data_IF_221537532281
#
_entry.id   IF_221537532281
#
_cell.length_a   1.000
_cell.length_b   1.000
_cell.length_c   1.000
_cell.angle_alpha   90.00
_cell.angle_beta   90.00
_cell.angle_gamma   90.00
#
_symmetry.space_group_name_H-M   'P 1'
#
loop_
_entity.id
_entity.type
_entity.pdbx_description
1 polymer ?
#
# COMPACT_ATOMS: atom_id res chain seq x y z
N UNK A 1 -7.07 3.19 19.60
CA UNK A 1 -7.82 2.97 18.52
C UNK A 1 -7.71 4.12 17.56
N UNK A 2 -8.58 5.70 18.66
CA UNK A 2 -9.28 6.37 17.22
C UNK A 2 -7.64 7.44 17.61
N UNK A 3 -6.57 7.75 18.03
CA UNK A 3 -5.71 8.62 17.62
C UNK A 3 -4.70 7.75 16.54
N UNK A 4 -4.65 6.51 16.39
CA UNK A 4 -4.41 5.88 14.99
C UNK A 4 -4.40 6.13 13.87
N UNK A 5 -5.54 7.12 13.73
CA UNK A 5 -5.76 7.96 12.67
C UNK A 5 -5.20 9.45 12.05
N UNK A 6 -4.20 9.45 13.14
CA UNK A 6 -3.24 10.55 13.03
C UNK A 6 -1.99 10.19 11.57
N UNK A 7 -2.04 8.92 11.68
CA UNK A 7 -0.91 7.88 10.90
C UNK A 7 -1.50 7.44 9.32
N UNK A 8 -2.50 7.91 9.48
CA UNK A 8 -3.27 7.84 8.02
C UNK A 8 -3.46 5.96 7.45
N UNK A 9 -3.18 5.85 6.49
CA UNK A 9 -3.13 4.08 6.06
C UNK A 9 -2.37 3.19 6.94
N UNK A 10 -1.56 3.59 7.36
CA UNK A 10 -0.39 2.73 8.67
C UNK A 10 -1.80 2.37 9.53
N UNK A 11 -1.94 3.29 10.33
CA UNK A 11 -3.00 3.44 11.58
C UNK A 11 -4.41 2.35 11.19
N UNK A 12 -5.14 2.99 9.99
CA UNK A 12 -6.57 2.68 9.42
C UNK A 12 -6.27 2.15 8.30
N UNK A 13 -6.54 1.53 7.54
CA UNK A 13 -6.72 1.38 6.03
C UNK A 13 -8.40 2.38 5.32
N UNK A 14 -8.84 2.60 6.07
CA UNK A 14 -10.24 3.45 5.93
C UNK A 14 -10.27 4.43 7.02
N UNK A 15 -10.95 5.38 7.05
CA UNK A 15 -11.25 6.45 8.14
C UNK A 15 -13.03 5.73 8.74
N UNK A 16 -12.87 5.80 9.95
CA UNK A 16 -13.73 5.22 10.88
C UNK A 16 -14.61 6.55 11.63
N UNK A 17 -16.28 6.41 11.65
CA UNK A 17 -16.26 7.80 12.53
C UNK A 17 -16.83 7.15 13.88
N UNK A 18 -15.79 6.71 14.25
CA UNK A 18 -16.03 6.27 15.95
C UNK A 18 -16.17 7.82 16.78
N UNK A 19 -17.56 7.71 17.78
CA UNK A 19 -17.76 8.41 18.13
C UNK A 19 -17.65 8.27 19.74
N UNK A 20 -17.97 9.15 20.35
CA UNK A 20 -18.19 9.26 22.44
C UNK A 20 -19.62 8.55 22.63
N UNK A 21 -20.28 8.32 21.52
CA UNK A 21 -21.82 7.40 22.08
C UNK A 21 -21.22 5.77 21.69
N UNK A 22 -20.41 5.44 21.01
CA UNK A 22 -19.95 4.05 20.76
C UNK A 22 -19.26 4.02 22.10
N UNK A 23 -18.44 4.50 23.06
CA UNK A 23 -17.55 4.86 24.23
C UNK A 23 -18.82 4.71 25.34
N UNK A 24 -19.60 5.21 25.25
CA UNK A 24 -20.42 5.64 26.65
C UNK A 24 -21.19 4.11 26.25
N UNK A 25 -21.85 3.60 25.23
CA UNK A 25 -22.80 2.86 25.35
C UNK A 25 -21.91 1.30 25.11
N UNK A 26 -20.93 1.39 25.22
CA UNK A 26 -19.83 -0.02 25.66
C UNK A 26 -19.50 0.39 26.85
N UNK A 27 -19.29 0.97 27.62
CA UNK A 27 -19.17 1.36 29.14
C UNK A 27 -20.18 0.59 29.65
N UNK A 28 -21.82 1.55 29.31
CA UNK A 28 -22.78 0.91 29.57
C UNK A 28 -23.02 -0.49 29.63
N UNK A 29 -23.14 -1.56 28.44
CA UNK A 29 -23.12 -2.76 28.24
C UNK A 29 -21.89 -3.46 29.06
N UNK A 30 -21.05 -3.15 29.16
CA UNK A 30 -19.69 -3.62 30.13
C UNK A 30 -20.52 -3.80 31.85
N UNK A 31 -20.62 -2.78 31.86
CA UNK A 31 -21.41 -2.36 33.48
C UNK A 31 -22.48 -3.48 33.49
N UNK A 32 -23.53 -3.40 32.56
CA UNK A 32 -24.73 -4.59 32.88
C UNK A 32 -24.23 -5.91 32.63
N UNK A 33 -23.34 -6.53 31.71
CA UNK A 33 -23.14 -7.58 31.62
C UNK A 33 -22.13 -8.08 32.32
N UNK A 34 -21.38 -7.33 33.35
CA UNK A 34 -20.56 -7.99 34.72
C UNK A 34 -21.55 -7.98 36.20
N UNK A 35 -22.16 -7.24 35.81
CA UNK A 35 -23.49 -6.88 37.27
C UNK A 35 -24.45 -8.25 36.88
N UNK A 36 -24.59 -8.62 35.67
CA UNK A 36 -25.80 -9.18 35.33
C UNK A 36 -25.57 -10.55 36.09
N UNK A 37 -24.30 -11.06 35.23
CA UNK A 37 -23.41 -12.43 35.26
C UNK A 37 -22.68 -12.81 36.51
N UNK A 38 -22.95 -11.54 38.00
CA UNK A 38 -21.95 -11.98 38.80
C UNK A 38 -21.09 -12.54 38.96
N UNK A 39 -20.17 -12.58 37.44
CA UNK A 39 -19.36 -13.47 37.14
C UNK A 39 -17.83 -13.31 38.13
N UNK A 40 -17.88 -14.14 38.64
CA UNK A 40 -16.58 -14.59 39.38
C UNK A 40 -14.79 -14.10 38.90
N UNK A 41 -15.49 -14.15 37.45
CA UNK A 41 -14.19 -14.09 36.38
C UNK A 41 -14.69 -13.03 35.14
N UNK A 42 -14.26 -12.16 34.70
CA UNK A 42 -14.54 -11.28 33.78
C UNK A 42 -14.50 -12.67 32.48
N UNK A 43 -15.80 -12.05 31.81
CA UNK A 43 -15.90 -12.78 30.67
C UNK A 43 -15.23 -11.98 29.33
N UNK A 44 -14.06 -12.33 29.20
CA UNK A 44 -12.84 -11.26 28.14
C UNK A 44 -13.26 -11.89 26.14
N UNK A 45 -13.96 -12.91 26.09
CA UNK A 45 -14.52 -13.63 24.70
C UNK A 45 -15.51 -12.95 24.32
N UNK A 46 -16.61 -12.62 25.76
CA UNK A 46 -17.96 -12.24 25.05
C UNK A 46 -17.62 -10.54 24.99
N UNK A 47 -16.60 -9.98 25.70
CA UNK A 47 -16.50 -8.77 25.72
C UNK A 47 -16.38 -8.58 24.25
N UNK A 48 -14.77 -8.97 23.39
CA UNK A 48 -14.32 -8.86 22.68
C UNK A 48 -15.27 -8.96 21.46
N UNK A 49 -15.87 -9.99 21.64
CA UNK A 49 -17.15 -10.13 20.33
C UNK A 49 -18.14 -9.10 20.07
N UNK A 50 -18.73 -8.88 21.77
CA UNK A 50 -19.60 -7.70 21.61
C UNK A 50 -18.57 -6.52 21.17
N UNK A 51 -17.83 -5.47 21.72
CA UNK A 51 -16.94 -4.81 21.06
C UNK A 51 -15.96 -4.90 19.98
N UNK A 52 -16.11 -5.77 19.53
CA UNK A 52 -15.04 -6.27 18.50
C UNK A 52 -15.88 -6.48 16.47
N UNK A 53 -17.05 -7.01 16.71
CA UNK A 53 -18.05 -7.55 16.12
C UNK A 53 -19.42 -6.44 16.28
N UNK A 54 -19.94 -5.79 16.82
CA UNK A 54 -20.76 -5.09 16.92
C UNK A 54 -20.50 -3.88 16.96
N UNK A 55 -19.96 -3.24 18.44
CA UNK A 55 -19.79 -1.86 19.04
C UNK A 55 -19.37 -0.97 17.58
N UNK A 56 -17.75 -1.27 17.65
CA UNK A 56 -16.77 -0.68 17.16
C UNK A 56 -16.91 -1.57 15.55
N UNK A 57 -17.37 -2.75 15.66
CA UNK A 57 -17.20 -3.64 14.38
C UNK A 57 -17.80 -3.34 13.57
N UNK A 58 -19.58 -3.04 13.84
CA UNK A 58 -20.46 -2.22 13.33
C UNK A 58 -20.06 -1.35 12.22
N UNK A 59 -18.98 -0.63 12.50
CA UNK A 59 -18.25 0.87 11.59
C UNK A 59 -17.36 0.09 10.63
N UNK A 60 -16.56 -0.88 11.27
CA UNK A 60 -15.23 -1.37 10.09
C UNK A 60 -16.06 -2.32 9.00
N UNK A 61 -15.90 -1.52 7.83
CA UNK A 61 -16.01 -2.49 6.45
C UNK A 61 -15.27 -3.35 6.27
N UNK A 62 -13.09 -2.20 6.13
CA UNK A 62 -12.42 -3.10 5.65
C UNK A 62 -12.13 -4.62 6.96
N UNK A 63 -11.61 -5.48 6.24
CA UNK A 63 -11.34 -6.96 6.73
C UNK A 63 -9.70 -6.84 7.55
N UNK A 64 -9.10 -6.10 7.08
CA UNK A 64 -7.62 -6.09 7.65
C UNK A 64 -7.80 -5.03 8.91
N UNK A 65 -8.80 -3.78 8.82
CA UNK A 65 -8.79 -3.03 9.93
C UNK A 65 -9.87 -3.82 11.03
N UNK A 66 -10.59 -4.90 10.30
CA UNK A 66 -11.28 -5.63 11.39
C UNK A 66 -10.34 -6.69 12.18
N UNK A 67 -9.48 -7.05 11.32
CA UNK A 67 -8.17 -7.83 11.92
C UNK A 67 -7.31 -7.21 13.07
N UNK A 68 -7.26 -5.82 12.72
CA UNK A 68 -6.82 -5.04 13.89
C UNK A 68 -6.82 -4.45 14.54
N UNK A 69 -8.39 -4.57 14.09
CA UNK A 69 -9.19 -4.27 15.88
C UNK A 69 -9.44 -5.35 16.81
N UNK A 70 -9.44 -6.17 16.50
CA UNK A 70 -9.68 -8.05 17.29
C UNK A 70 -8.31 -7.78 17.26
N UNK A 71 -6.88 -7.46 17.02
CA UNK A 71 -5.88 -7.45 17.32
C UNK A 71 -5.80 -6.98 18.59
N UNK A 72 -6.24 -5.81 18.80
CA UNK A 72 -5.96 -4.87 20.13
C UNK A 72 -6.75 -5.32 21.01
N UNK A 73 -8.01 -5.91 20.70
CA UNK A 73 -8.84 -6.24 21.99
C UNK A 73 -8.31 -7.34 22.52
N UNK A 74 -7.35 -7.97 21.46
CA UNK A 74 -6.88 -9.34 22.38
C UNK A 74 -5.92 -9.32 22.65
N UNK A 75 -4.87 -8.15 22.84
CA UNK A 75 -4.22 -7.76 23.53
C UNK A 75 -4.57 -7.14 25.10
N UNK A 76 -5.25 -5.98 24.61
CA UNK A 76 -5.78 -5.44 25.71
C UNK A 76 -6.87 -5.69 26.75
N UNK A 77 -7.44 -6.64 26.19
CA UNK A 77 -9.00 -7.78 26.93
C UNK A 77 -8.77 -8.86 27.66
N UNK A 78 -7.84 -8.60 28.66
CA UNK A 78 -7.00 -10.19 28.96
C UNK A 78 -6.92 -9.85 30.30
N UNK A 79 -7.26 -10.96 31.55
CA UNK A 79 -6.72 -11.05 33.16
C UNK A 79 -5.54 -9.68 32.95
N UNK A 80 -4.85 -9.61 32.78
CA UNK A 80 -3.49 -8.74 32.81
C UNK A 80 -3.48 -7.65 32.70
N UNK A 81 -4.81 -7.30 32.29
CA UNK A 81 -5.08 -6.14 32.17
C UNK A 81 -5.61 -5.12 33.82
N UNK A 82 -6.11 -6.21 34.22
CA UNK A 82 -6.46 -6.03 35.87
C UNK A 82 -4.85 -5.88 37.12
N UNK A 83 -3.91 -6.35 37.03
CA UNK A 83 -2.30 -6.21 37.17
C UNK A 83 -1.56 -5.74 36.24
N UNK A 84 -1.65 -4.62 36.25
CA UNK A 84 -0.47 -3.50 35.84
C UNK A 84 0.22 -4.12 34.42
N UNK A 85 -0.55 -4.18 33.67
CA UNK A 85 -0.83 -4.73 32.38
C UNK A 85 0.22 -3.42 31.49
N UNK A 86 1.42 -3.98 30.43
CA UNK A 86 1.82 -2.77 29.43
C UNK A 86 1.22 -2.42 28.81
N UNK A 87 0.44 -0.81 28.58
CA UNK A 87 -0.13 -0.15 27.57
C UNK A 87 0.38 -0.01 25.94
N UNK A 88 1.75 -0.06 26.07
CA UNK A 88 2.20 0.25 24.85
C UNK A 88 2.45 -1.56 23.99
N UNK A 89 2.04 -1.38 23.25
CA UNK A 89 2.27 -2.88 22.77
C UNK A 89 3.81 -2.76 22.26
N UNK A 90 4.13 -4.38 22.28
CA UNK A 90 5.27 -5.30 22.18
C UNK A 90 6.40 -4.00 22.45
N UNK A 91 6.74 -3.60 23.52
CA UNK A 91 7.73 -2.48 23.67
C UNK A 91 8.83 -2.76 24.84
N UNK A 92 8.92 -4.44 25.08
CA UNK A 92 9.46 -5.09 25.50
C UNK A 92 11.18 -4.68 24.94
N UNK A 93 11.99 -4.38 26.08
CA UNK A 93 13.69 -4.08 25.82
C UNK A 93 13.78 -2.90 25.48
N UNK A 94 12.88 -1.81 24.94
CA UNK A 94 13.30 -0.35 24.91
C UNK A 94 13.46 -0.08 26.24
N UNK A 95 14.46 0.84 26.41
CA UNK A 95 14.77 1.30 27.71
C UNK A 95 13.83 2.79 27.43
N UNK A 96 13.16 3.27 28.81
CA UNK A 96 12.04 4.28 28.72
C UNK A 96 11.18 4.43 28.35
N UNK A 97 10.40 3.35 28.04
CA UNK A 97 8.84 3.82 26.99
C UNK A 97 8.43 2.18 27.92
N UNK A 98 8.12 3.03 28.76
CA UNK A 98 6.76 2.15 29.73
C UNK A 98 5.50 2.68 30.20
N UNK A 99 4.13 2.36 29.98
CA UNK A 99 3.15 3.11 30.75
C UNK A 99 2.37 1.97 30.69
N UNK A 100 2.06 1.27 32.38
CA UNK A 100 1.00 0.58 32.90
C UNK A 100 -0.07 0.79 33.63
N UNK A 101 -1.02 -0.30 33.37
CA UNK A 101 -2.05 0.53 34.00
C UNK A 101 -1.95 0.28 35.54
N UNK A 102 -2.82 1.34 36.23
CA UNK A 102 -2.77 1.68 37.89
C UNK A 102 -3.51 0.10 38.23
N UNK A 103 -2.92 -0.18 39.48
CA UNK A 103 -3.70 -0.76 40.06
C UNK A 103 -5.25 -0.35 40.45
N UNK A 104 -6.59 -1.19 40.63
CA UNK A 104 -7.83 -0.97 40.77
C UNK A 104 -7.80 0.05 41.77
N UNK A 105 -8.57 1.38 41.43
CA UNK A 105 -8.42 2.86 42.73
C UNK A 105 -9.56 3.52 42.04
N UNK A 106 -9.49 4.59 43.00
CA UNK A 106 -10.22 6.01 43.17
C UNK A 106 -10.38 6.53 41.47
N UNK A 107 -11.68 6.98 41.31
CA UNK A 107 -11.29 7.71 39.57
C UNK A 107 -10.51 8.95 39.66
N UNK A 108 -10.21 9.60 40.76
CA UNK A 108 -9.42 10.82 40.57
C UNK A 108 -7.63 10.15 40.57
N UNK A 109 -7.34 8.84 41.08
CA UNK A 109 -6.38 8.27 41.25
C UNK A 109 -5.95 7.63 39.25
N UNK A 110 -7.01 7.11 38.74
CA UNK A 110 -7.00 6.87 37.55
C UNK A 110 -7.00 8.41 36.56
N UNK A 111 -7.09 9.81 37.48
CA UNK A 111 -6.69 10.79 36.06
C UNK A 111 -5.12 10.98 36.38
N UNK A 112 -4.86 10.91 37.68
CA UNK A 112 -3.51 11.14 38.33
C UNK A 112 -2.22 10.41 37.45
N UNK A 113 -3.14 9.12 37.27
CA UNK A 113 -2.20 8.31 36.31
C UNK A 113 -2.07 9.16 35.10
N UNK A 114 -3.06 9.34 34.33
CA UNK A 114 -2.98 9.71 32.77
C UNK A 114 -2.60 10.80 32.84
N UNK A 115 -2.45 11.98 33.71
CA UNK A 115 -1.79 13.35 33.68
C UNK A 115 -0.66 12.92 33.71
N UNK A 116 0.33 11.83 34.32
CA UNK A 116 2.16 11.17 34.31
C UNK A 116 1.74 10.94 32.93
N UNK A 117 1.13 10.36 32.10
CA UNK A 117 1.39 9.78 30.92
C UNK A 117 2.61 10.85 30.22
N UNK A 118 3.35 9.89 29.45
CA UNK A 118 4.49 10.38 28.95
C UNK A 118 3.99 10.76 27.38
N UNK A 119 4.76 11.74 26.72
CA UNK A 119 4.00 12.39 25.50
C UNK A 119 4.01 11.05 24.44
N UNK A 120 2.85 11.39 23.33
CA UNK A 120 2.15 10.30 23.00
C UNK A 120 3.30 10.25 21.69
N UNK A 121 3.88 9.13 21.19
CA UNK A 121 4.97 9.06 20.05
C UNK A 121 3.83 7.49 19.25
N UNK A 122 4.56 7.07 17.96
CA UNK A 122 3.82 5.96 17.58
C UNK A 122 3.71 4.47 18.28
N UNK A 123 5.09 4.42 18.61
CA UNK A 123 5.19 3.13 19.97
C UNK A 123 4.03 2.88 20.68
N UNK A 124 3.29 4.19 21.55
CA UNK A 124 1.95 3.82 21.98
C UNK A 124 0.95 3.36 21.67
N UNK A 125 0.71 3.33 20.08
CA UNK A 125 0.00 2.68 18.89
C UNK A 125 0.53 1.61 18.95
N UNK A 126 1.68 0.84 19.41
CA UNK A 126 2.34 -0.01 18.49
C UNK A 126 3.24 -0.51 17.06
N UNK A 127 2.89 1.02 16.77
CA UNK A 127 3.94 1.29 15.61
C UNK A 127 4.95 1.64 15.48
N UNK A 128 6.21 1.04 14.51
CA UNK A 128 7.25 1.80 14.61
C UNK A 128 7.67 3.18 14.79
N UNK A 129 8.64 3.57 15.30
CA UNK A 129 8.76 5.26 15.44
C UNK A 129 9.06 6.00 14.07
N UNK A 130 9.43 5.24 13.18
CA UNK A 130 9.64 6.18 11.54
C UNK A 130 8.05 6.39 11.49
N UNK A 131 7.27 6.09 11.80
CA UNK A 131 6.04 6.66 11.47
C UNK A 131 5.29 8.04 12.26
N UNK A 132 6.18 8.35 12.85
CA UNK A 132 6.32 9.73 13.00
C UNK A 132 6.94 10.53 11.96
N UNK A 133 7.61 9.75 11.17
CA UNK A 133 8.37 11.15 10.33
C UNK A 133 7.47 10.86 9.15
N UNK A 134 6.55 9.69 8.42
CA UNK A 134 5.75 9.77 7.62
C UNK A 134 4.59 10.90 7.89
N UNK A 135 4.13 10.79 9.50
CA UNK A 135 3.05 11.93 9.71
C UNK A 135 3.28 13.11 9.41
N UNK A 136 4.63 13.64 10.08
CA UNK A 136 5.40 14.95 9.55
C UNK A 136 5.41 15.38 8.28
N UNK A 137 5.57 14.28 8.00
CA UNK A 137 5.82 15.03 6.20
C UNK A 137 4.84 14.99 5.62
N UNK A 138 3.82 14.34 6.07
CA UNK A 138 1.83 14.37 5.48
C UNK A 138 1.59 16.37 5.76
N UNK A 139 1.93 16.30 7.35
CA UNK A 139 1.31 17.78 7.41
C UNK A 139 2.34 18.76 6.99
N UNK A 140 3.47 18.56 6.25
CA UNK A 140 4.35 19.65 5.77
C UNK A 140 4.04 19.27 4.62
N UNK A 141 3.09 18.94 3.57
CA UNK A 141 2.65 18.68 2.73
C UNK A 141 1.48 19.70 2.14
N UNK A 142 0.56 19.21 3.66
CA UNK A 142 -0.97 20.01 3.40
C UNK A 142 -0.47 21.26 3.60
N UNK A 143 0.49 21.54 5.01
CA UNK A 143 1.02 22.96 4.66
C UNK A 143 1.13 23.75 3.49
N UNK A 144 2.32 22.92 3.13
CA UNK A 144 2.62 23.38 1.68
C UNK A 144 1.64 23.79 0.40
N UNK A 145 0.84 22.86 0.47
CA UNK A 145 -0.49 22.60 -0.29
C UNK A 145 -1.86 24.08 -0.50
N UNK A 146 -1.68 23.87 0.97
CA UNK A 146 -2.01 25.53 1.85
C UNK A 146 -1.71 26.79 1.37
N UNK A 147 -0.92 26.43 1.49
CA UNK A 147 0.29 27.64 1.06
C UNK A 147 0.21 28.67 -0.25
N UNK A 148 0.38 27.32 -1.40
CA UNK A 148 0.42 27.57 -2.91
C UNK A 148 -1.21 27.52 -3.19
N UNK A 149 -2.35 27.64 -2.15
CA UNK A 149 -3.37 28.38 -2.64
C UNK A 149 -4.08 29.54 -2.21
N UNK A 150 -3.38 30.02 -1.22
CA UNK A 150 -3.51 31.16 -0.73
C UNK A 150 -2.56 32.26 -1.73
N UNK A 151 -1.92 31.43 -2.78
CA UNK A 151 -0.71 32.77 -3.42
C UNK A 151 -2.13 33.11 -4.32
N UNK A 152 -1.47 34.78 -4.65
CA UNK A 152 -2.80 35.43 -5.24
C UNK A 152 -2.52 35.26 -6.68
N UNK A 153 -3.45 34.21 -7.24
CA UNK A 153 -3.16 33.97 -8.96
C UNK A 153 -3.26 35.30 -9.63
N UNK A 154 -3.98 36.08 -9.22
CA UNK A 154 -3.73 37.67 -10.23
C UNK A 154 -2.61 38.17 -10.09
N UNK A 155 -1.68 38.12 -9.22
CA UNK A 155 -0.41 38.68 -8.94
C UNK A 155 0.46 38.56 -10.16
N UNK A 156 0.28 37.34 -11.05
CA UNK A 156 1.01 36.91 -12.08
C UNK A 156 0.07 37.35 -13.47
N UNK A 157 -0.82 37.84 -13.25
CA UNK A 157 -2.02 38.78 -15.12
C UNK A 157 -1.04 39.91 -15.14
N UNK A 158 -0.96 40.64 -14.15
CA UNK A 158 -0.53 42.15 -14.38
C UNK A 158 0.98 42.13 -14.32
N UNK A 159 1.94 40.95 -14.74
CA UNK A 159 3.37 40.95 -14.73
C UNK A 159 3.57 40.07 -15.46
N UNK A 160 3.95 40.54 -16.84
CA UNK A 160 3.93 39.14 -18.06
C UNK A 160 5.32 38.72 -17.77
N UNK A 161 5.95 38.96 -16.78
CA UNK A 161 7.15 37.72 -16.56
C UNK A 161 6.69 36.44 -16.06
N UNK A 162 5.75 36.10 -15.17
CA UNK A 162 5.15 35.17 -14.23
C UNK A 162 4.27 34.12 -15.15
N UNK A 163 3.48 34.40 -15.72
CA UNK A 163 2.32 33.41 -17.06
C UNK A 163 3.25 33.12 -18.18
N UNK A 164 4.31 34.04 -18.88
CA UNK A 164 4.79 33.37 -19.37
C UNK A 164 6.24 32.44 -19.24
N UNK A 165 6.81 32.60 -18.20
CA UNK A 165 7.17 31.22 -17.62
C UNK A 165 6.26 30.00 -17.10
N UNK A 166 5.33 30.06 -16.70
CA UNK A 166 4.51 28.83 -16.59
C UNK A 166 4.23 28.49 -17.76
N UNK A 167 4.09 28.83 -19.25
CA UNK A 167 3.39 28.44 -20.55
C UNK A 167 4.70 27.80 -21.04
N UNK A 168 6.37 28.25 -21.67
CA UNK A 168 7.08 28.36 -21.71
C UNK A 168 7.60 27.20 -20.29
N UNK A 169 7.41 26.95 -19.77
CA UNK A 169 7.36 25.34 -19.00
C UNK A 169 7.11 24.24 -19.06
N UNK A 170 5.62 24.38 -19.41
CA UNK A 170 4.80 23.73 -19.82
C UNK A 170 4.82 23.00 -21.27
N UNK A 171 5.32 23.82 -22.11
CA UNK A 171 5.69 23.65 -23.39
C UNK A 171 6.92 22.90 -23.72
N UNK A 172 7.63 22.84 -22.67
CA UNK A 172 8.72 22.48 -22.77
C UNK A 172 8.71 20.92 -21.90
N UNK A 173 7.74 20.18 -21.08
CA UNK A 173 7.68 19.47 -20.38
C UNK A 173 6.49 18.39 -21.80
N UNK A 174 5.85 19.17 -22.13
CA UNK A 174 5.39 19.14 -23.09
C UNK A 174 5.83 17.70 -24.32
N UNK A 175 6.77 18.89 -25.05
CA UNK A 175 8.08 18.42 -26.33
C UNK A 175 8.44 17.47 -25.24
N UNK A 176 9.39 17.58 -23.94
CA UNK A 176 10.41 16.19 -23.32
C UNK A 176 9.27 14.87 -23.58
N UNK A 177 7.94 14.95 -23.22
CA UNK A 177 7.03 13.91 -22.89
C UNK A 177 6.62 13.23 -24.38
N UNK A 178 6.48 13.96 -25.33
CA UNK A 178 6.10 13.68 -26.41
C UNK A 178 7.57 13.24 -27.17
N UNK A 179 8.96 13.76 -27.18
CA UNK A 179 9.99 12.92 -27.77
C UNK A 179 10.58 11.74 -27.04
N UNK A 180 10.35 11.39 -25.57
CA UNK A 180 10.54 10.52 -24.84
C UNK A 180 9.07 9.22 -25.38
N UNK A 181 8.03 9.44 -25.22
CA UNK A 181 6.62 8.67 -24.95
C UNK A 181 6.03 8.46 -26.22
N UNK A 182 6.07 9.07 -27.36
CA UNK A 182 5.82 9.07 -28.81
C UNK A 182 5.94 7.85 -29.71
N UNK A 183 6.75 7.00 -29.61
CA UNK A 183 7.04 5.84 -30.19
C UNK A 183 6.76 4.68 -29.18
N UNK A 184 6.55 4.89 -27.91
CA UNK A 184 6.37 3.44 -26.41
C UNK A 184 4.89 2.88 -27.24
N UNK A 185 4.46 2.71 -28.14
CA UNK A 185 3.46 2.07 -28.67
C UNK A 185 4.02 0.53 -28.88
N UNK A 186 3.20 -0.41 -28.63
CA UNK A 186 3.60 -2.23 -28.97
C UNK A 186 2.51 -2.29 -30.09
N UNK A 187 3.09 -3.19 -30.93
CA UNK A 187 1.83 -3.97 -31.97
C UNK A 187 1.42 -4.98 -31.85
N UNK A 188 0.45 -5.06 -31.23
CA UNK A 188 -0.73 -6.26 -30.30
C UNK A 188 -0.39 -7.34 -31.37
N UNK A 189 -0.82 -6.97 -32.68
CA UNK A 189 -1.36 -7.76 -33.83
C UNK A 189 0.10 -8.57 -33.92
N UNK A 190 0.56 -7.54 -34.18
CA UNK A 190 2.25 -8.37 -34.60
C UNK A 190 3.19 -9.33 -33.66
N UNK A 191 3.03 -8.73 -32.12
CA UNK A 191 3.03 -9.70 -30.86
C UNK A 191 2.53 -10.94 -31.00
N UNK A 192 1.02 -10.74 -31.32
CA UNK A 192 0.15 -11.75 -30.90
C UNK A 192 -0.09 -13.01 -32.18
N UNK A 193 0.66 -12.28 -33.21
CA UNK A 193 0.94 -13.36 -34.47
C UNK A 193 2.23 -14.28 -34.65
N UNK A 194 2.80 -13.77 -33.68
CA UNK A 194 4.49 -14.31 -33.31
C UNK A 194 4.12 -15.77 -32.33
N UNK A 195 3.22 -15.55 -31.95
CA UNK A 195 2.76 -16.51 -30.64
C UNK A 195 1.72 -17.60 -31.69
N UNK A 196 2.37 -18.87 -31.37
CA UNK A 196 1.16 -20.14 -31.65
C UNK A 196 -0.02 -20.32 -31.13
N UNK A 197 -1.00 -19.66 -31.61
CA UNK A 197 -2.54 -19.85 -30.62
C UNK A 197 -2.13 -21.41 -29.85
N UNK A 198 -1.49 -22.43 -30.24
CA UNK A 198 -1.73 -23.57 -29.10
C UNK A 198 -0.72 -23.27 -27.68
N UNK A 199 0.37 -22.30 -27.61
CA UNK A 199 1.57 -22.06 -26.52
C UNK A 199 0.52 -20.51 -26.57
N UNK A 200 -0.58 -19.94 -26.58
CA UNK A 200 -1.11 -18.55 -25.69
C UNK A 200 -1.53 -19.38 -24.24
N UNK A 201 -0.60 -19.31 -23.20
CA UNK A 201 -1.02 -19.65 -22.18
C UNK A 201 -1.57 -18.62 -21.11
N UNK A 202 -2.37 -18.92 -20.20
CA UNK A 202 -2.75 -17.81 -19.14
C UNK A 202 -1.30 -16.31 -18.91
N UNK A 203 -0.12 -16.63 -19.25
CA UNK A 203 1.01 -15.97 -18.70
C UNK A 203 0.47 -14.84 -19.69
N UNK A 204 0.92 -15.55 -21.38
CA UNK A 204 0.98 -15.09 -22.79
C UNK A 204 -0.44 -13.69 -22.28
N UNK A 205 -1.94 -14.37 -22.33
CA UNK A 205 -2.93 -13.24 -22.30
C UNK A 205 -3.04 -12.20 -21.21
N UNK A 206 -2.19 -12.78 -20.05
CA UNK A 206 -2.04 -11.12 -18.90
C UNK A 206 -0.65 -10.37 -19.94
N UNK A 207 -0.22 -10.63 -19.90
CA UNK A 207 1.08 -10.18 -21.34
C UNK A 207 0.58 -9.01 -22.43
N UNK A 208 -0.32 -9.82 -23.77
CA UNK A 208 -0.80 -9.03 -23.79
C UNK A 208 -1.81 -7.97 -24.06
N UNK A 209 -2.87 -8.54 -22.38
CA UNK A 209 -3.89 -7.72 -22.09
C UNK A 209 -2.64 -6.27 -20.99
N UNK A 210 -1.73 -6.02 -21.13
CA UNK A 210 -1.11 -5.23 -20.07
C UNK A 210 0.09 -4.03 -21.41
N UNK A 211 0.82 -4.92 -22.20
CA UNK A 211 0.65 -4.13 -23.32
C UNK A 211 -0.97 -3.55 -23.81
N UNK A 212 -1.75 -3.64 -24.04
CA UNK A 212 -3.24 -3.02 -24.23
C UNK A 212 -3.35 -1.87 -23.60
N UNK A 213 -3.65 -2.17 -21.96
CA UNK A 213 -3.64 -1.15 -21.11
C UNK A 213 -2.20 -0.24 -21.36
N UNK A 214 -0.92 -0.12 -21.39
CA UNK A 214 -0.19 0.43 -21.78
C UNK A 214 -0.17 1.19 -23.03
N UNK A 215 -0.61 1.02 -24.35
CA UNK A 215 -0.98 1.82 -25.54
C UNK A 215 -1.78 2.75 -25.17
N UNK A 216 -3.42 1.95 -24.61
CA UNK A 216 -4.43 3.23 -24.23
C UNK A 216 -3.96 4.03 -23.50
N UNK A 217 -3.06 4.26 -22.44
CA UNK A 217 -2.74 5.32 -21.93
C UNK A 217 -1.81 6.18 -22.50
N UNK A 218 -0.32 5.32 -23.21
CA UNK A 218 0.32 6.10 -24.42
C UNK A 218 -0.49 7.10 -24.86
N UNK A 219 -1.48 6.23 -25.91
CA UNK A 219 -2.17 6.90 -26.99
C UNK A 219 -2.78 8.08 -26.82
N UNK A 220 -3.75 7.98 -25.24
CA UNK A 220 -4.53 9.25 -24.58
C UNK A 220 -3.19 10.53 -24.07
N UNK A 221 -2.23 9.78 -23.56
CA UNK A 221 -1.51 10.98 -23.47
C UNK A 221 -0.84 11.45 -24.52
N UNK A 222 -0.04 11.06 -25.68
CA UNK A 222 0.22 11.53 -26.89
C UNK A 222 -0.87 12.43 -27.74
N UNK A 223 -2.45 12.22 -28.11
CA UNK A 223 -3.29 12.58 -28.28
C UNK A 223 -3.10 13.87 -28.09
N UNK A 224 -3.18 13.97 -26.21
CA UNK A 224 -3.71 15.49 -25.14
C UNK A 224 -2.57 16.24 -25.60
N UNK A 225 -1.11 15.54 -25.54
CA UNK A 225 0.04 16.73 -25.49
C UNK A 225 0.14 16.92 -26.90
N UNK A 226 -0.53 16.30 -28.33
CA UNK A 226 -0.81 17.12 -29.88
C UNK A 226 -1.25 17.82 -29.84
N UNK A 227 -2.51 17.81 -29.14
CA UNK A 227 -3.32 18.94 -29.44
C UNK A 227 -2.68 20.17 -28.59
N UNK A 228 -2.31 20.00 -27.30
CA UNK A 228 -1.82 20.71 -26.40
C UNK A 228 -0.37 21.60 -27.21
N UNK A 229 0.36 21.11 -27.60
CA UNK A 229 1.19 21.76 -28.46
C UNK A 229 0.94 22.43 -29.92
N UNK A 230 -0.25 21.96 -30.68
CA UNK A 230 -0.73 22.64 -31.61
C UNK A 230 -1.89 23.96 -30.98
N UNK A 231 -2.02 24.27 -29.66
CA UNK A 231 -2.97 25.30 -28.87
C UNK A 231 -0.96 25.90 -28.47
N UNK A 232 -0.64 26.19 -28.07
CA UNK A 232 0.87 26.90 -27.89
C UNK A 232 0.95 27.80 -28.92
N UNK A 233 1.15 26.60 -30.16
CA UNK A 233 1.66 27.06 -31.42
C UNK A 233 0.45 28.14 -31.84
N UNK A 234 -0.50 28.22 -31.40
CA UNK A 234 -2.15 29.23 -32.13
C UNK A 234 -2.54 28.77 -33.06
N UNK A 235 -2.39 27.24 -33.12
CA UNK A 235 -3.07 26.86 -34.40
C UNK A 235 -4.56 25.82 -34.05
N UNK A 236 -4.56 25.67 -32.88
CA UNK A 236 -6.05 25.13 -32.41
C UNK A 236 -6.33 26.37 -30.92
N UNK A 237 -7.48 26.36 -31.05
CA UNK A 237 -8.01 27.39 -30.04
C UNK A 237 -7.85 26.99 -28.88
N UNK A 238 -7.01 27.17 -27.62
CA UNK A 238 -7.19 26.52 -26.09
C UNK A 238 -8.55 26.66 -25.69
N UNK A 239 -8.64 24.71 -25.08
CA UNK A 239 -9.77 24.30 -24.41
C UNK A 239 -9.50 24.52 -22.98
N UNK A 240 -10.19 25.07 -22.17
CA UNK A 240 -10.73 24.73 -20.72
C UNK A 240 -9.74 23.44 -20.35
N UNK A 241 -9.31 21.68 -20.60
CA UNK A 241 -8.99 20.71 -21.00
C UNK A 241 -7.48 20.87 -20.96
N UNK A 242 -7.39 21.73 -22.14
CA UNK A 242 -5.76 22.38 -22.43
C UNK A 242 -5.13 22.84 -21.46
N UNK A 243 -6.00 23.99 -21.20
CA UNK A 243 -5.35 25.10 -19.77
C UNK A 243 -5.36 23.95 -18.69
N UNK A 244 -6.28 23.05 -18.11
CA UNK A 244 -6.26 22.04 -17.18
C UNK A 244 -4.45 21.18 -17.17
N UNK A 245 -4.61 20.86 -18.64
CA UNK A 245 -3.33 20.13 -18.64
C UNK A 245 -1.96 20.71 -18.48
N UNK A 246 -2.09 21.63 -18.77
CA UNK A 246 -0.99 22.79 -18.71
C UNK A 246 -0.53 23.02 -17.55
N UNK A 247 -1.75 23.26 -16.40
CA UNK A 247 -1.48 23.64 -15.32
C UNK A 247 -1.19 22.32 -15.02
N UNK A 248 -1.77 21.20 -15.02
CA UNK A 248 -1.10 19.87 -14.25
C UNK A 248 0.21 19.88 -14.49
N UNK A 249 1.04 20.33 -15.78
CA UNK A 249 2.57 19.89 -16.10
C UNK A 249 3.53 21.16 -15.52
N UNK A 250 2.91 22.15 -15.28
CA UNK A 250 3.46 23.34 -14.52
C UNK A 250 3.98 22.79 -12.68
N UNK A 251 2.91 22.02 -12.31
CA UNK A 251 2.45 21.69 -11.01
C UNK A 251 3.26 20.72 -10.71
N UNK A 252 3.49 20.10 -11.50
CA UNK A 252 4.24 18.65 -11.55
C UNK A 252 3.37 17.48 -10.95
N UNK A 253 2.04 17.93 -11.87
CA UNK A 253 0.97 16.68 -11.35
C UNK A 253 0.84 15.65 -12.41
N UNK A 254 0.32 14.54 -12.48
CA UNK A 254 -0.42 13.78 -13.20
C UNK A 254 -1.63 14.29 -13.81
N UNK A 255 -2.16 14.17 -15.25
CA UNK A 255 -3.43 14.92 -15.21
C UNK A 255 -4.33 13.91 -14.87
N UNK A 256 -5.30 13.93 -14.61
CA UNK A 256 -6.89 13.05 -13.97
C UNK A 256 -7.30 12.67 -15.53
N UNK A 257 -6.76 12.95 -16.67
CA UNK A 257 -7.07 11.95 -17.89
C UNK A 257 -6.39 11.38 -17.70
N UNK A 258 -4.84 11.37 -17.94
CA UNK A 258 -4.27 9.97 -17.61
C UNK A 258 -4.37 8.70 -16.23
N UNK A 259 -4.54 9.39 -15.13
CA UNK A 259 -4.67 8.97 -14.31
C UNK A 259 -5.88 7.86 -14.31
N UNK A 260 -6.97 7.86 -14.73
CA UNK A 260 -8.32 7.27 -15.24
C UNK A 260 -8.06 6.05 -16.07
N UNK A 261 -6.62 6.21 -16.67
CA UNK A 261 -6.52 5.00 -17.73
C UNK A 261 -5.14 4.00 -17.38
N UNK A 262 -4.16 4.74 -16.22
CA UNK A 262 -3.12 4.71 -15.56
C UNK A 262 -3.35 3.53 -14.43
N UNK A 263 -2.19 3.30 -13.86
CA UNK A 263 -2.22 2.02 -12.99
C UNK A 263 -2.05 2.95 -11.33
N UNK A 264 -3.13 2.76 -10.12
CA UNK A 264 -2.95 4.02 -9.01
C UNK A 264 -1.17 3.84 -8.92
N UNK A 265 -1.31 5.44 -8.28
CA UNK A 265 -0.03 6.19 -8.09
C UNK A 265 0.03 7.25 -7.19
N UNK A 266 1.20 7.43 -6.29
CA UNK A 266 0.99 8.73 -5.43
C UNK A 266 2.56 9.38 -5.98
N UNK A 267 3.00 9.20 -7.27
CA UNK A 267 4.34 10.17 -7.42
C UNK A 267 4.08 11.34 -8.07
N UNK A 268 4.46 12.57 -8.17
CA UNK A 268 4.64 13.52 -8.77
C UNK A 268 4.68 13.39 -10.19
N UNK A 269 4.49 14.12 -11.19
CA UNK A 269 5.06 14.15 -12.87
C UNK A 269 5.65 13.51 -13.27
N UNK A 270 7.54 13.53 -12.74
CA UNK A 270 8.38 13.81 -13.43
C UNK A 270 8.86 12.14 -12.62
N UNK A 271 8.75 11.49 -11.37
CA UNK A 271 9.22 10.59 -10.80
C UNK A 271 8.15 9.51 -11.53
N UNK A 272 6.67 9.88 -11.88
CA UNK A 272 5.66 9.26 -12.59
C UNK A 272 6.16 8.51 -13.96
N UNK A 273 6.53 9.92 -14.78
CA UNK A 273 7.19 9.33 -16.16
C UNK A 273 8.18 8.60 -16.02
N UNK A 274 9.24 8.45 -15.71
CA UNK A 274 10.38 7.39 -14.83
C UNK A 274 9.63 6.39 -14.82
N UNK A 275 8.64 6.37 -13.99
CA UNK A 275 8.04 4.74 -13.81
C UNK A 275 7.51 4.13 -14.73
N UNK A 276 6.71 5.09 -15.63
CA UNK A 276 6.06 4.71 -16.74
C UNK A 276 7.17 4.32 -17.83
N UNK A 277 8.44 5.24 -18.08
CA UNK A 277 9.03 4.06 -18.78
C UNK A 277 9.79 2.90 -18.21
N UNK A 278 10.10 2.75 -17.25
CA UNK A 278 10.83 1.37 -16.55
C UNK A 278 9.85 0.04 -17.03
N UNK A 279 7.98 0.56 -16.98
CA UNK A 279 7.34 -0.27 -17.09
C UNK A 279 7.11 -0.68 -18.68
N UNK A 280 7.16 0.49 -19.73
CA UNK A 280 7.29 -0.22 -21.27
C UNK A 280 8.80 -0.66 -21.43
N UNK A 281 9.87 -0.58 -21.06
CA UNK A 281 10.87 -0.99 -21.01
C UNK A 281 11.08 -2.27 -20.68
N UNK A 282 10.36 -2.60 -19.34
CA UNK A 282 9.56 -3.91 -18.91
C UNK A 282 9.35 -4.89 -20.02
N UNK A 283 7.86 -4.44 -20.35
CA UNK A 283 7.04 -4.99 -21.65
C UNK A 283 7.87 -5.24 -22.45
N UNK A 284 8.93 -4.10 -23.35
CA UNK A 284 9.54 -4.04 -24.33
C UNK A 284 10.86 -5.36 -24.43
N UNK A 285 11.24 -5.76 -23.05
CA UNK A 285 11.85 -7.02 -22.94
C UNK A 285 11.57 -7.82 -22.89
N UNK A 286 10.34 -8.61 -22.97
CA UNK A 286 8.83 -9.51 -22.92
C UNK A 286 8.83 -9.59 -24.13
N UNK A 287 8.66 -8.90 -25.12
CA UNK A 287 8.09 -8.53 -26.70
C UNK A 287 9.30 -9.74 -26.87
N UNK A 288 10.33 -9.85 -27.04
CA UNK A 288 11.45 -10.13 -27.67
C UNK A 288 11.31 -11.47 -27.60
N UNK A 289 10.74 -12.24 -25.99
CA UNK A 289 10.78 -13.61 -25.94
C UNK A 289 9.35 -13.84 -25.82
N UNK A 290 8.27 -13.88 -26.05
CA UNK A 290 6.95 -13.58 -25.97
C UNK A 290 6.80 -15.04 -25.47
N UNK A 291 7.30 -15.58 -25.55
CA UNK A 291 6.73 -17.37 -25.43
C UNK A 291 7.55 -17.46 -23.56
N UNK A 292 8.57 -17.15 -23.50
CA UNK A 292 9.09 -17.58 -22.29
C UNK A 292 8.70 -16.52 -21.41
N UNK A 293 8.59 -16.78 -19.94
CA UNK A 293 8.25 -15.99 -18.76
C UNK A 293 9.49 -15.68 -18.26
N UNK A 294 9.57 -13.92 -18.54
CA UNK A 294 10.73 -13.93 -17.92
C UNK A 294 11.32 -14.69 -16.11
N UNK A 295 13.04 -14.32 -15.73
CA UNK A 295 13.32 -15.48 -14.78
C UNK A 295 12.64 -14.77 -13.64
N UNK A 296 12.50 -13.85 -13.54
CA UNK A 296 11.83 -12.46 -12.60
C UNK A 296 11.01 -11.44 -13.04
N UNK A 297 9.68 -11.58 -12.92
CA UNK A 297 8.53 -10.62 -13.32
C UNK A 297 8.61 -9.74 -11.73
N UNK A 298 8.77 -8.11 -12.30
CA UNK A 298 8.41 -6.81 -11.52
C UNK A 298 7.07 -7.10 -11.17
N UNK A 299 6.37 -6.82 -10.06
CA UNK A 299 5.16 -6.85 -9.53
C UNK A 299 4.31 -5.20 -9.93
N UNK A 300 5.35 -4.74 -9.49
CA UNK A 300 5.37 -3.33 -9.30
C UNK A 300 5.30 -2.90 -10.97
N UNK A 301 5.64 -3.20 -11.99
CA UNK A 301 5.83 -2.99 -13.45
C UNK A 301 4.58 -2.83 -13.82
N UNK A 302 3.35 -3.90 -13.92
CA UNK A 302 2.27 -4.86 -13.93
C UNK A 302 1.39 -3.25 -13.78
N UNK A 303 0.38 -3.12 -14.33
CA UNK A 303 -0.71 -2.61 -14.67
C UNK A 303 -1.31 -3.46 -13.24
N UNK A 304 -2.12 -4.36 -13.65
CA UNK A 304 -3.01 -5.81 -12.82
C UNK A 304 -2.01 -6.99 -12.60
N UNK A 305 -1.09 -6.94 -11.50
CA UNK A 305 -0.65 -7.40 -11.18
C UNK A 305 -1.63 -8.81 -10.51
N UNK A 306 -2.75 -8.87 -9.87
CA UNK A 306 -3.56 -9.89 -9.54
C UNK A 306 -4.21 -10.39 -11.02
N UNK A 307 -4.25 -9.90 -12.18
CA UNK A 307 -3.93 -10.60 -13.50
C UNK A 307 -3.20 -11.69 -13.77
N UNK A 308 -1.95 -11.26 -13.38
CA UNK A 308 -0.53 -12.17 -13.45
C UNK A 308 -0.41 -13.17 -12.11
N UNK A 309 -0.69 -12.91 -11.37
CA UNK A 309 -1.04 -13.83 -9.81
C UNK A 309 -2.34 -14.94 -10.10
N UNK A 310 -3.63 -14.58 -11.03
CA UNK A 310 -4.42 -15.98 -11.44
C UNK A 310 -3.82 -16.33 -12.47
N UNK A 311 -2.97 -16.19 -13.46
CA UNK A 311 -2.48 -16.81 -14.14
C UNK A 311 -1.25 -17.48 -13.46
N UNK A 312 -0.52 -17.08 -12.52
CA UNK A 312 0.19 -18.20 -12.03
C UNK A 312 -1.07 -19.74 -10.82
N UNK A 313 -2.19 -18.87 -10.88
CA UNK A 313 -3.33 -19.85 -10.19
C UNK A 313 -3.71 -20.92 -11.14
N UNK A 314 -4.00 -20.67 -12.64
CA UNK A 314 -4.53 -20.82 -13.44
C UNK A 314 -3.92 -22.06 -14.32
N UNK A 315 -1.97 -21.60 -14.00
CA UNK A 315 -1.27 -22.83 -14.75
C UNK A 315 -0.95 -23.68 -13.75
N UNK A 316 -1.00 -23.70 -11.88
CA UNK A 316 -0.91 -24.62 -11.31
C UNK A 316 -1.98 -25.57 -11.27
N UNK A 317 -3.76 -25.23 -11.23
CA UNK A 317 -4.45 -25.59 -11.74
C UNK A 317 -4.59 -26.52 -12.78
N UNK A 318 -4.07 -26.54 -13.92
CA UNK A 318 -4.18 -26.81 -14.98
C UNK A 318 -3.00 -28.10 -14.65
N UNK A 319 -1.46 -28.00 -14.40
CA UNK A 319 -0.06 -28.98 -14.05
C UNK A 319 -0.84 -29.97 -12.87
N UNK A 320 -1.38 -29.42 -11.73
CA UNK A 320 -1.85 -30.38 -10.74
C UNK A 320 -3.23 -30.93 -10.77
N UNK A 321 -3.98 -30.39 -11.90
CA UNK A 321 -5.62 -30.62 -11.55
C UNK A 321 -6.49 -30.33 -10.71
N UNK A 322 -5.93 -29.06 -9.97
CA UNK A 322 -6.97 -28.49 -9.13
C UNK A 322 -7.46 -27.89 -9.81
N UNK A 323 -8.85 -27.31 -8.70
CA UNK A 323 -9.92 -26.58 -8.41
C UNK A 323 -8.87 -24.63 -8.32
N UNK A 324 -9.16 -24.28 -9.16
CA UNK A 324 -9.17 -22.86 -9.13
C UNK A 324 -9.46 -22.13 -7.82
N UNK A 325 -10.77 -22.10 -7.78
CA UNK A 325 -11.10 -21.69 -6.52
C UNK A 325 -10.83 -21.99 -5.22
N UNK A 326 -9.70 -22.83 -5.00
CA UNK A 326 -9.24 -23.66 -3.87
C UNK A 326 -8.06 -23.02 -3.67
N UNK A 327 -7.33 -22.48 -5.05
CA UNK A 327 -6.11 -22.10 -4.96
C UNK A 327 -5.69 -20.85 -3.81
N UNK A 328 -4.93 -20.68 -3.44
CA UNK A 328 -4.04 -19.69 -2.81
C UNK A 328 -2.81 -19.03 -3.29
N UNK A 329 -2.16 -17.94 -3.02
CA UNK A 329 -1.01 -17.68 -3.44
C UNK A 329 0.06 -17.77 -2.08
N UNK A 330 0.88 -18.36 -2.02
CA UNK A 330 2.13 -18.82 -0.98
C UNK A 330 3.10 -18.21 -1.06
N UNK A 331 3.70 -17.64 -0.75
CA UNK A 331 5.25 -16.70 -1.21
C UNK A 331 6.66 -16.95 -0.09
N UNK A 332 7.12 -17.52 -0.85
CA UNK A 332 8.61 -17.60 0.07
C UNK A 332 9.30 -16.58 -0.59
N UNK A 333 10.22 -16.11 0.58
CA UNK A 333 11.59 -14.58 0.42
C UNK A 333 12.64 -15.71 0.27
N UNK A 334 13.09 -15.59 -0.91
CA UNK A 334 14.39 -16.05 -0.93
C UNK A 334 15.62 -15.49 -0.53
N UNK A 335 16.60 -15.84 -0.78
CA UNK A 335 18.00 -15.31 -0.50
C UNK A 335 18.46 -14.45 -1.81
N UNK A 336 18.23 -14.72 -2.69
CA UNK A 336 18.38 -14.49 -4.22
C UNK A 336 18.07 -13.10 -4.40
N UNK A 337 19.30 -12.43 -5.16
CA UNK A 337 18.91 -10.97 -6.14
C UNK A 337 18.61 -11.81 -6.95
N UNK A 338 17.95 -10.52 -8.19
CA UNK A 338 17.55 -10.62 -9.33
C UNK A 338 18.62 -10.97 -10.57
N UNK A 339 19.91 -10.77 -10.32
CA UNK A 339 21.09 -11.16 -10.96
C UNK A 339 21.57 -12.72 -10.73
N UNK A 340 21.08 -13.17 -9.55
CA UNK A 340 21.61 -14.11 -8.90
C UNK A 340 20.66 -15.48 -9.65
N UNK A 341 19.68 -15.01 -10.15
CA UNK A 341 18.22 -16.17 -10.79
C UNK A 341 18.79 -16.76 -11.76
N UNK A 342 19.17 -17.83 -12.21
CA UNK A 342 19.94 -18.84 -13.28
C UNK A 342 18.51 -18.78 -13.91
N UNK A 343 17.49 -19.17 -13.52
CA UNK A 343 16.36 -19.89 -14.45
C UNK A 343 14.99 -19.99 -13.62
N UNK A 344 13.91 -19.93 -14.78
CA UNK A 344 12.41 -19.37 -14.30
C UNK A 344 12.06 -20.51 -13.42
N UNK A 345 11.16 -19.90 -12.39
CA UNK A 345 10.70 -20.87 -11.42
C UNK A 345 9.95 -22.71 -12.11
N UNK A 346 10.71 -23.44 -11.25
CA UNK A 346 9.71 -24.64 -12.09
C UNK A 346 8.44 -25.02 -11.81
N UNK A 347 7.67 -24.24 -10.51
CA UNK A 347 6.61 -24.15 -10.09
C UNK A 347 6.06 -22.79 -9.83
N UNK A 348 5.03 -21.95 -10.39
CA UNK A 348 4.90 -20.45 -9.94
C UNK A 348 5.64 -19.49 -10.45
N UNK A 349 6.52 -18.55 -10.00
CA UNK A 349 6.89 -17.32 -10.59
C UNK A 349 8.12 -17.11 -9.55
N UNK A 350 8.84 -16.29 -9.75
CA UNK A 350 9.72 -15.58 -9.07
C UNK A 350 9.69 -13.67 -8.91
N UNK A 351 9.10 -12.92 -8.51
CA UNK A 351 8.67 -11.88 -8.38
C UNK A 351 9.80 -10.78 -7.77
N UNK A 352 9.58 -9.90 -7.76
CA UNK A 352 9.81 -8.39 -7.57
C UNK A 352 9.30 -7.37 -7.15
N UNK A 353 10.27 -6.13 -6.78
CA UNK A 353 9.22 -5.33 -6.54
C UNK A 353 8.44 -4.53 -5.37
N UNK A 354 8.52 -5.76 -4.60
CA UNK A 354 7.93 -5.74 -3.36
C UNK A 354 8.83 -4.65 -1.89
N UNK A 355 7.97 -4.06 -1.38
CA UNK A 355 8.87 -3.43 -0.66
C UNK A 355 7.95 -3.20 1.33
N UNK A 356 8.82 -3.40 2.07
CA UNK A 356 8.23 -3.73 3.44
C UNK A 356 8.04 -2.20 4.15
N UNK A 357 6.79 -1.78 4.55
CA UNK A 357 5.98 -0.62 5.09
C UNK A 357 6.78 -1.08 6.90
N UNK A 358 6.83 -0.52 7.79
CA UNK A 358 7.21 -0.74 8.95
C UNK A 358 7.58 -2.05 9.80
N UNK A 359 8.11 -2.65 8.42
CA UNK A 359 9.34 -4.00 9.05
C UNK A 359 10.67 -3.75 8.00
N UNK A 360 11.74 -4.59 8.36
CA UNK A 360 12.43 -5.25 7.21
C UNK A 360 12.91 -6.24 7.20
N UNK A 361 13.03 -6.94 6.45
CA UNK A 361 13.41 -8.17 5.68
C UNK A 361 14.77 -8.47 6.66
N UNK A 362 14.94 -9.27 6.94
CA UNK A 362 16.55 -9.68 7.69
C UNK A 362 17.08 -11.05 6.77
N UNK A 363 18.11 -10.67 5.88
CA UNK A 363 18.22 -12.29 4.96
C UNK A 363 19.29 -12.80 5.79
N UNK A 364 20.05 -12.27 6.68
CA UNK A 364 20.97 -13.11 7.77
C UNK A 364 19.83 -14.53 8.33
N UNK A 365 19.01 -13.86 9.03
CA UNK A 365 17.88 -15.04 9.26
C UNK A 365 16.99 -15.64 8.95
N UNK A 366 16.58 -14.54 7.61
CA UNK A 366 15.36 -15.36 6.95
C UNK A 366 14.12 -14.59 7.51
N UNK A 367 13.87 -13.64 8.38
CA UNK A 367 12.73 -13.81 9.22
C UNK A 367 12.23 -11.84 8.91
N UNK A 368 11.43 -11.23 9.17
CA UNK A 368 11.00 -10.01 9.93
C UNK A 368 11.54 -9.60 10.86
N UNK A 369 11.80 -8.45 11.02
CA UNK A 369 12.69 -7.33 11.94
C UNK A 369 11.89 -6.20 12.10
N UNK A 370 12.39 -5.50 13.47
CA UNK A 370 11.66 -3.98 13.07
C UNK A 370 12.80 -2.90 12.20
N UNK A 371 12.17 -2.13 11.37
CA UNK A 371 12.71 -1.28 10.91
C UNK A 371 13.76 -0.43 11.50
N UNK A 372 14.71 -0.25 10.89
CA UNK A 372 15.89 0.77 11.34
C UNK A 372 15.66 2.03 10.82
N UNK A 373 15.96 2.92 12.17
CA UNK A 373 15.75 4.27 12.28
C UNK A 373 15.82 4.97 11.23
N UNK A 374 14.69 5.91 10.73
CA UNK A 374 15.22 6.43 9.57
C UNK A 374 15.08 5.78 7.99
N UNK A 375 14.98 4.37 8.16
CA UNK A 375 14.85 3.17 6.83
C UNK A 375 13.19 3.16 7.20
N UNK A 376 12.41 4.19 5.96
CA UNK A 376 10.86 3.90 6.06
C UNK A 376 10.48 2.35 5.07
N UNK A 377 11.10 1.95 4.56
CA UNK A 377 10.34 0.82 3.42
C UNK A 377 12.00 0.35 3.23
N UNK A 378 11.97 -1.25 3.42
CA UNK A 378 12.60 -2.34 2.74
C UNK A 378 12.44 -3.18 1.88
N UNK A 379 13.73 -3.10 0.65
CA UNK A 379 13.55 -3.77 -0.54
C UNK A 379 13.27 -5.47 0.06
N UNK A 380 12.46 -6.19 -0.62
CA UNK A 380 12.59 -7.17 -0.47
C UNK A 380 13.18 -7.96 -1.87
N UNK A 381 14.39 -8.82 -1.20
CA UNK A 381 14.86 -9.89 -2.48
C UNK A 381 13.69 -10.74 -3.07
N UNK A 382 14.00 -10.90 -4.16
CA UNK A 382 13.48 -12.09 -5.04
C UNK A 382 12.29 -12.66 -4.25
N UNK A 383 11.12 -12.82 -4.53
CA UNK A 383 9.87 -13.81 -3.63
C UNK A 383 9.88 -14.53 -4.67
N UNK A 384 9.45 -15.83 -4.02
CA UNK A 384 8.99 -16.98 -4.85
C UNK A 384 7.27 -17.22 -4.36
N UNK A 385 6.82 -16.68 -5.31
CA UNK A 385 4.96 -16.98 -5.86
C UNK A 385 4.79 -18.60 -6.48
N UNK A 386 3.97 -19.09 -5.48
CA UNK A 386 3.42 -20.52 -6.19
C UNK A 386 2.10 -20.32 -5.80
N UNK A 387 1.17 -21.46 -6.35
CA UNK A 387 -0.13 -21.68 -6.15
C UNK A 387 -0.54 -23.14 -5.61
N UNK A 388 -0.92 -22.71 -4.28
CA UNK A 388 -1.40 -24.20 -3.28
C UNK A 388 -2.77 -24.08 -2.53
N UNK A 389 -3.22 -25.33 -2.31
CA UNK A 389 -4.24 -25.80 -1.55
C UNK A 389 -4.42 -24.57 -0.71
N UNK A 390 -5.84 -23.77 -0.01
CA UNK A 390 -5.36 -23.10 1.19
C UNK A 390 -5.58 -23.66 2.32
N UNK A 391 -4.49 -23.84 3.15
CA UNK A 391 -4.03 -24.45 4.13
C UNK A 391 -5.12 -23.78 5.44
N UNK A 392 -6.12 -24.21 6.55
CA UNK A 392 -6.70 -23.59 7.04
C UNK A 392 -6.41 -23.33 8.54
N UNK A 393 -4.60 -24.13 8.19
CA UNK A 393 -3.99 -23.44 10.03
C UNK A 393 -3.31 -22.63 9.72
N UNK A 394 -3.38 -21.91 10.90
CA UNK A 394 -2.00 -20.86 11.11
C UNK A 394 -0.65 -21.20 11.52
N UNK A 395 0.10 -21.27 10.19
CA UNK A 395 1.35 -22.05 10.89
C UNK A 395 1.39 -20.85 11.43
N UNK A 396 2.43 -21.67 13.31
CA UNK A 396 3.16 -20.75 13.91
C UNK A 396 4.45 -20.23 13.38
N UNK A 397 4.55 -18.83 13.60
CA UNK A 397 5.87 -18.07 12.98
C UNK A 397 5.98 -17.59 11.72
N UNK A 398 4.55 -17.57 11.27
CA UNK A 398 4.13 -17.15 10.12
C UNK A 398 3.35 -16.16 10.35
N UNK A 399 3.76 -14.62 9.35
CA UNK A 399 2.59 -13.29 9.36
C UNK A 399 2.37 -13.08 7.64
N UNK A 400 0.40 -13.27 7.84
CA UNK A 400 0.48 -12.71 6.56
C UNK A 400 0.66 -11.21 6.61
N UNK A 401 1.04 -10.81 5.51
CA UNK A 401 1.32 -9.64 5.10
C UNK A 401 0.40 -9.04 4.32
N UNK A 402 -0.50 -8.34 4.45
CA UNK A 402 -0.98 -7.81 2.87
C UNK A 402 -0.22 -7.11 2.17
N UNK A 403 -0.30 -7.17 0.50
CA UNK A 403 0.19 -6.10 -0.62
C UNK A 403 -0.61 -5.60 -0.77
N UNK A 404 -0.09 -4.12 -1.35
CA UNK A 404 -1.06 -3.20 -1.73
C UNK A 404 -0.17 -2.68 -3.17
N UNK A 405 -0.81 -2.19 -3.83
CA UNK A 405 -0.49 -1.26 -5.01
C UNK A 405 0.46 0.34 -4.30
N UNK A 406 0.14 0.95 -3.63
CA UNK A 406 0.20 2.19 -3.29
C UNK A 406 0.04 2.40 -1.95
N UNK A 407 1.21 3.57 -0.81
CA UNK A 407 1.11 3.60 0.01
C UNK A 407 -0.36 4.01 1.23
N UNK A 408 -1.66 4.37 0.16
CA UNK A 408 -3.05 4.51 0.38
C UNK A 408 -3.83 3.27 0.61
N UNK A 409 -2.98 2.19 0.39
CA UNK A 409 -3.53 0.74 0.86
C UNK A 409 -5.14 0.44 0.55
N UNK A 410 -6.13 0.19 1.41
CA UNK A 410 -7.34 0.05 1.29
C UNK A 410 -7.81 -0.32 -0.07
N UNK A 411 -8.52 0.48 -1.06
CA UNK A 411 -8.94 0.22 -2.34
C UNK A 411 -7.75 -0.87 -3.27
N UNK A 412 -6.41 -0.06 -2.96
CA UNK A 412 -5.47 -0.66 -3.65
C UNK A 412 -4.57 -2.39 -3.60
N UNK A 413 -5.30 -3.17 -2.73
CA UNK A 413 -5.29 -4.57 -1.98
C UNK A 413 -5.59 -5.33 -3.28
N UNK A 414 -3.81 -6.12 -2.80
CA UNK A 414 -3.79 -7.02 -3.73
C UNK A 414 -3.55 -8.03 -3.76
N UNK A 415 -3.51 -9.19 -2.78
CA UNK A 415 -3.36 -10.00 -2.19
C UNK A 415 -2.21 -10.03 -0.54
N UNK A 416 -2.33 -11.48 -0.09
CA UNK A 416 -2.12 -11.77 0.82
C UNK A 416 -0.80 -12.26 0.84
N UNK A 417 0.64 -12.12 1.33
CA UNK A 417 2.29 -12.69 1.19
C UNK A 417 2.10 -12.95 2.31
N UNK A 418 2.82 -14.40 2.79
CA UNK A 418 3.17 -15.23 4.02
C UNK A 418 4.89 -14.91 4.50
N UNK A 419 4.97 -14.54 5.51
CA UNK A 419 6.30 -13.77 6.01
C UNK A 419 6.97 -14.83 7.19
N UNK A 420 8.25 -14.76 7.45
CA UNK A 420 8.64 -15.46 8.36
C UNK A 420 8.91 -14.68 9.35
N UNK A 421 8.26 -15.02 10.68
CA UNK A 421 8.75 -14.49 11.60
C UNK A 421 9.31 -15.08 13.16
N UNK A 422 9.65 -14.32 14.05
CA UNK A 422 9.94 -14.82 15.54
C UNK A 422 8.75 -14.35 16.51
N UNK A 423 8.14 -13.52 16.56
CA UNK A 423 7.33 -12.76 17.09
C UNK A 423 6.26 -13.45 16.80
N UNK A 424 5.24 -12.98 17.55
CA UNK A 424 3.94 -13.12 17.45
C UNK A 424 3.43 -11.91 16.36
N UNK A 425 2.35 -12.48 15.61
CA UNK A 425 1.92 -11.85 14.44
C UNK A 425 1.01 -10.52 14.89
N UNK A 426 0.46 -10.73 16.30
CA UNK A 426 -0.11 -9.54 16.51
C UNK A 426 0.95 -8.21 16.94
N UNK A 427 2.26 -8.65 16.29
CA UNK A 427 3.11 -7.34 16.87
C UNK A 427 3.33 -6.57 15.23
N UNK A 428 2.91 -7.45 14.43
CA UNK A 428 3.15 -6.44 12.48
C UNK A 428 2.09 -6.10 12.76
N UNK A 429 0.50 -6.39 12.64
CA UNK A 429 -0.54 -6.27 12.81
C UNK A 429 -0.77 -5.31 13.15
N UNK A 430 -0.06 -4.75 14.70
CA UNK A 430 -0.39 -3.22 15.20
C UNK A 430 0.29 -2.23 14.65
N UNK A 431 1.79 -2.96 14.14
CA UNK A 431 2.79 -2.41 13.32
C UNK A 431 2.45 -1.61 12.20
N UNK A 432 1.15 -2.20 11.98
CA UNK A 432 0.80 -1.85 10.45
C UNK A 432 1.71 -1.97 9.30
N UNK A 433 1.98 -3.58 9.86
CA UNK A 433 2.82 -3.71 8.27
C UNK A 433 2.90 -4.24 7.44
N UNK A 434 2.85 -3.60 6.09
CA UNK A 434 2.55 -4.05 4.95
C UNK A 434 3.67 -4.04 3.52
N UNK A 435 3.72 -4.88 2.28
CA UNK A 435 4.30 -4.77 1.27
C UNK A 435 3.27 -3.67 0.66
N UNK A 436 4.17 -2.70 -0.12
CA UNK A 436 3.99 -1.63 -0.83
C UNK A 436 4.70 -1.72 -2.73
N UNK A 437 4.11 -2.08 -3.54
CA UNK A 437 4.54 -1.84 -4.64
C UNK A 437 5.09 -1.01 -5.30
N UNK A 438 4.02 0.06 -5.28
CA UNK A 438 4.36 1.63 -5.71
C UNK A 438 4.67 2.29 -4.67
N UNK A 439 6.17 2.87 -4.54
CA UNK A 439 6.32 3.90 -3.29
C UNK A 439 6.72 5.44 -4.10
N UNK A 440 5.21 6.02 -3.67
CA UNK A 440 5.18 7.77 -4.45
C UNK A 440 6.76 8.07 -4.25
N UNK A 441 7.34 8.22 -3.30
CA UNK A 441 8.49 9.09 -2.84
C UNK A 441 9.39 8.08 -2.17
N UNK A 442 10.57 8.26 -2.47
CA UNK A 442 11.85 7.69 -1.57
C UNK A 442 12.27 9.01 -1.14
N UNK A 443 12.09 9.19 0.70
CA UNK A 443 12.67 10.38 1.10
C UNK A 443 14.12 9.66 1.69
#
# INVERSE_FOLDING_TARGET
MLERKKFGSRGWNMTYPFSIGDLRDSSLVLFNYLETQNAVKVPWDDLRYIFGEIMYGGHIIDVRDRLLCNTYLDFFMQDRLLDEAELFPFCEGRDGVSFRTPAPQSYERYLESIEGMPQETPLAFGLHPNAEIGYRTQQCNELFATLLQLQPRKASAEGGAGSQGGQMHAEQVCHEILEEMGDSRFDIEEISQAIPDEEKGPYQHVFLQECQCMNVLVTEMIRSLSELELGFKGELTMSSLMEDLAANLVLDKVPPSWTKLAFPSTRPLGSWLGNLKERIEHLQEWTKEPLTLPKVVDLSKLFSPQSFLTAVKEVASQQHQLELNKLVIVTAVTKKDVSSVDAAARDGAFVTGLHLDGARWDMASSCLEESRPKELFCALPVVHCKAELGSKKEDSGTYICPVYRTQQRGATFIFDAQLRTKYPSAKWIMGGVAMILDIGVSL
#
